data_IF_764144191761
#
_entry.id   IF_764144191761
#
_cell.length_a   1.000
_cell.length_b   1.000
_cell.length_c   1.000
_cell.angle_alpha   90.00
_cell.angle_beta   90.00
_cell.angle_gamma   90.00
#
_symmetry.space_group_name_H-M   'P 1'
#
loop_
_entity.id
_entity.type
_entity.pdbx_description
1 polymer ?
#
# COMPACT_ATOMS: atom_id res chain seq x y z
N UNK A 1 -1.56 -14.21 -6.08
CA UNK A 1 -0.60 -14.58 -7.58
C UNK A 1 0.65 -14.10 -7.09
N UNK A 2 0.99 -13.53 -6.39
CA UNK A 2 2.72 -13.23 -5.93
C UNK A 2 3.40 -12.43 -6.51
N UNK A 3 2.68 -11.75 -7.48
CA UNK A 3 3.46 -11.16 -8.63
C UNK A 3 2.98 -9.57 -8.60
N UNK A 4 3.89 -8.25 -7.93
CA UNK A 4 3.41 -7.26 -7.91
C UNK A 4 3.10 -6.68 -8.94
N UNK A 5 2.36 -5.85 -8.53
CA UNK A 5 1.10 -5.27 -9.99
C UNK A 5 1.78 -3.89 -9.91
N UNK A 6 1.64 -2.88 -11.24
CA UNK A 6 1.79 -1.70 -11.13
C UNK A 6 0.62 -0.95 -10.61
N UNK A 7 0.72 0.55 -10.46
CA UNK A 7 -0.23 1.60 -9.84
C UNK A 7 -1.44 1.39 -11.03
N UNK A 8 -1.22 1.22 -12.56
CA UNK A 8 -1.55 1.06 -13.79
C UNK A 8 -2.79 0.55 -13.57
N UNK A 9 -2.37 -1.16 -13.65
CA UNK A 9 -2.89 -2.08 -13.25
C UNK A 9 -4.18 -2.08 -12.29
N UNK A 10 -3.70 -2.46 -11.06
CA UNK A 10 -4.34 -1.56 -10.16
C UNK A 10 -5.55 -1.05 -10.27
N UNK A 11 -4.98 0.03 -10.69
CA UNK A 11 -6.01 1.34 -11.50
C UNK A 11 -7.40 0.96 -12.33
N UNK A 12 -6.92 -0.12 -13.21
CA UNK A 12 -7.73 -0.64 -14.04
C UNK A 12 -8.98 -1.58 -13.45
N UNK A 13 -8.25 -2.74 -12.23
CA UNK A 13 -9.21 -3.28 -11.70
C UNK A 13 -10.23 -2.50 -10.44
N UNK A 14 -10.12 -1.62 -10.18
CA UNK A 14 -10.74 -0.64 -9.33
C UNK A 14 -12.05 0.18 -10.21
N UNK A 15 -11.54 0.64 -11.32
CA UNK A 15 -11.82 1.51 -12.37
C UNK A 15 -11.51 3.10 -12.31
N UNK A 16 -10.08 3.19 -11.38
CA UNK A 16 -9.83 4.41 -11.16
C UNK A 16 -8.56 4.78 -12.13
N UNK A 17 -8.00 6.18 -12.08
CA UNK A 17 -6.99 6.29 -12.34
C UNK A 17 -5.56 5.84 -11.68
N UNK A 18 -4.53 5.78 -12.35
CA UNK A 18 -3.40 5.44 -11.47
C UNK A 18 -2.75 6.50 -10.49
N UNK A 19 -3.10 7.87 -10.35
CA UNK A 19 -2.81 8.11 -9.74
C UNK A 19 -3.91 8.55 -8.56
N UNK A 20 -5.24 7.79 -8.67
CA UNK A 20 -5.91 7.86 -7.43
C UNK A 20 -5.22 6.50 -6.55
N UNK A 21 -4.84 5.50 -7.39
CA UNK A 21 -3.89 4.47 -6.65
C UNK A 21 -3.04 4.69 -5.97
N UNK A 22 -1.96 5.84 -6.64
CA UNK A 22 -1.00 6.29 -5.72
C UNK A 22 -1.32 7.66 -4.65
N UNK A 23 -2.38 7.89 -4.33
CA UNK A 23 -2.58 8.98 -3.11
C UNK A 23 -3.39 7.86 -2.21
N UNK A 24 -3.78 7.05 -2.70
CA UNK A 24 -4.45 5.76 -1.59
C UNK A 24 -3.27 4.84 -0.83
N UNK A 25 -2.51 4.83 -1.69
CA UNK A 25 -0.56 3.81 -1.53
C UNK A 25 -0.04 4.94 -0.37
N UNK A 26 -0.07 6.09 -0.51
CA UNK A 26 0.50 7.38 -0.02
C UNK A 26 -0.26 6.78 1.34
N UNK A 27 -1.43 7.45 1.16
CA UNK A 27 -2.46 7.65 2.64
C UNK A 27 -2.53 6.18 3.47
N UNK A 28 -2.23 4.82 3.01
CA UNK A 28 -2.29 3.42 3.83
C UNK A 28 -0.94 3.53 4.17
N UNK A 29 0.05 3.40 3.38
CA UNK A 29 1.61 3.77 4.12
C UNK A 29 1.63 4.44 4.95
N UNK A 30 1.36 5.77 5.30
CA UNK A 30 1.68 6.64 6.59
C UNK A 30 0.68 5.62 7.56
N UNK A 31 -0.56 5.48 7.12
CA UNK A 31 -1.60 4.30 8.28
C UNK A 31 -1.14 3.27 8.79
N UNK A 32 -0.31 2.71 8.41
CA UNK A 32 0.55 1.63 8.62
C UNK A 32 2.10 1.53 9.39
N UNK A 33 2.62 2.99 9.02
CA UNK A 33 4.14 3.50 9.65
C UNK A 33 3.20 3.98 11.27
N UNK A 34 1.79 3.72 11.40
CA UNK A 34 1.27 4.53 12.70
C UNK A 34 1.92 3.26 13.91
N UNK A 35 2.32 4.25 15.16
CA UNK A 35 2.98 2.94 16.11
C UNK A 35 1.89 1.62 16.45
N UNK A 36 1.15 1.87 16.57
CA UNK A 36 -0.11 1.08 16.60
C UNK A 36 -0.22 -0.04 15.35
N UNK A 37 0.46 -0.09 14.26
CA UNK A 37 0.39 -1.04 13.92
C UNK A 37 1.71 -1.70 13.18
N UNK A 38 2.85 -0.58 13.55
CA UNK A 38 4.08 -1.12 13.06
C UNK A 38 5.49 -1.68 14.60
N UNK A 39 4.48 -1.31 15.47
CA UNK A 39 5.34 -1.67 16.38
C UNK A 39 5.36 -3.09 16.89
N UNK A 40 4.12 -4.15 16.52
CA UNK A 40 4.19 -5.99 16.18
C UNK A 40 4.83 -6.44 14.86
N UNK A 41 5.45 -5.72 14.10
CA UNK A 41 6.37 -6.10 12.89
C UNK A 41 7.62 -5.79 13.24
N UNK A 42 8.27 -4.63 14.48
CA UNK A 42 9.51 -4.41 14.41
C UNK A 42 10.07 -5.81 14.83
N UNK A 43 9.85 -6.85 15.31
CA UNK A 43 10.36 -8.17 15.92
C UNK A 43 10.59 -9.19 14.34
N UNK A 44 10.25 -8.46 12.99
CA UNK A 44 10.69 -8.98 11.98
C UNK A 44 11.82 -8.07 11.28
N UNK A 45 12.35 -7.20 11.99
CA UNK A 45 13.58 -6.56 11.47
C UNK A 45 15.39 -7.50 11.60
N UNK A 46 15.28 -8.49 12.12
CA UNK A 46 16.40 -9.26 12.09
C UNK A 46 16.68 -10.40 10.73
#
# INVERSE_FOLDING_TARGET
DGQPKTLDEIGRVYGVTRERIRQIESKTMSKLRHPSRSQVLRDYLD
#
